data_IF_734598905362
#
_entry.id   IF_734598905362
#
_cell.length_a   1.000
_cell.length_b   1.000
_cell.length_c   1.000
_cell.angle_alpha   90.00
_cell.angle_beta   90.00
_cell.angle_gamma   90.00
#
_symmetry.space_group_name_H-M   'P 1'
#
loop_
_entity.id
_entity.type
_entity.pdbx_description
1 polymer ?
#
# COMPACT_ATOMS: atom_id res chain seq x y z
N UNK A 1 -22.08 -34.13 -54.67
CA UNK A 1 -20.97 -34.23 -53.47
C UNK A 1 -21.75 -33.33 -52.50
N UNK A 2 -21.11 -34.33 -51.14
CA UNK A 2 -22.23 -34.50 -50.12
C UNK A 2 -22.02 -33.36 -49.45
N UNK A 3 -22.45 -32.52 -48.94
CA UNK A 3 -22.20 -31.31 -47.64
C UNK A 3 -23.18 -32.25 -46.77
N UNK A 4 -22.64 -32.46 -45.30
CA UNK A 4 -23.08 -32.92 -43.85
C UNK A 4 -24.08 -32.05 -43.49
N UNK A 5 -24.90 -32.48 -43.24
CA UNK A 5 -25.94 -31.33 -41.94
C UNK A 5 -25.92 -32.32 -40.23
N UNK A 6 -25.54 -31.86 -39.56
CA UNK A 6 -25.12 -31.87 -38.31
C UNK A 6 -26.18 -31.57 -37.95
N UNK A 7 -27.04 -32.25 -37.06
CA UNK A 7 -28.23 -32.31 -35.84
C UNK A 7 -27.53 -31.51 -34.68
N UNK A 8 -27.80 -30.44 -34.10
CA UNK A 8 -27.10 -30.46 -32.39
C UNK A 8 -28.18 -30.10 -31.72
N UNK A 9 -28.13 -31.23 -31.03
CA UNK A 9 -29.26 -31.60 -29.80
C UNK A 9 -29.25 -30.87 -28.75
N UNK A 10 -30.92 -30.19 -28.41
CA UNK A 10 -30.84 -29.00 -27.38
C UNK A 10 -31.09 -29.86 -25.91
N UNK A 11 -30.39 -29.61 -25.41
CA UNK A 11 -30.46 -30.49 -23.42
C UNK A 11 -30.62 -29.43 -22.50
N UNK A 12 -31.65 -29.07 -22.33
CA UNK A 12 -31.93 -28.02 -21.01
C UNK A 12 -31.39 -28.65 -19.91
N UNK A 13 -30.70 -28.47 -19.23
CA UNK A 13 -30.24 -28.17 -17.45
C UNK A 13 -31.18 -27.65 -16.68
N UNK A 14 -31.69 -28.44 -15.47
CA UNK A 14 -32.49 -28.19 -14.69
C UNK A 14 -32.31 -26.86 -13.51
N UNK A 15 -32.88 -26.32 -12.87
CA UNK A 15 -32.93 -25.30 -11.83
C UNK A 15 -33.43 -26.38 -10.83
N UNK A 16 -32.77 -26.72 -9.79
CA UNK A 16 -32.80 -27.61 -8.50
C UNK A 16 -33.35 -25.80 -7.62
N UNK A 17 -34.75 -26.55 -7.08
CA UNK A 17 -35.38 -26.01 -5.88
C UNK A 17 -34.36 -26.63 -4.60
N UNK A 18 -34.45 -25.07 -3.72
CA UNK A 18 -34.06 -25.90 -2.65
C UNK A 18 -35.09 -25.53 -1.72
N UNK A 19 -35.64 -26.49 -0.65
CA UNK A 19 -37.02 -26.44 0.12
C UNK A 19 -36.29 -27.17 1.65
N UNK A 20 -36.56 -26.48 3.09
CA UNK A 20 -36.82 -26.76 4.29
C UNK A 20 -37.12 -25.24 4.72
N UNK A 21 -37.93 -24.96 4.97
CA UNK A 21 -38.66 -24.72 6.90
C UNK A 21 -37.77 -23.80 7.78
N UNK A 22 -38.55 -22.71 7.90
CA UNK A 22 -39.67 -22.94 9.27
C UNK A 22 -39.20 -23.51 10.22
N UNK A 23 -39.14 -23.25 11.21
CA UNK A 23 -39.48 -21.69 12.12
C UNK A 23 -39.15 -21.48 13.46
N UNK A 24 -38.44 -20.74 14.18
CA UNK A 24 -38.38 -20.05 15.70
C UNK A 24 -37.64 -18.80 15.96
N UNK A 25 -38.52 -17.84 16.39
CA UNK A 25 -38.26 -16.30 17.13
C UNK A 25 -37.56 -16.80 18.40
N UNK A 26 -36.88 -15.81 18.59
CA UNK A 26 -36.45 -15.21 19.84
C UNK A 26 -35.89 -14.01 20.13
N UNK A 27 -36.99 -12.65 20.15
CA UNK A 27 -36.79 -11.04 20.00
C UNK A 27 -37.36 -10.95 21.54
N UNK A 28 -36.11 -10.74 22.86
CA UNK A 28 -36.87 -9.84 23.72
C UNK A 28 -35.76 -8.56 23.67
N UNK A 29 -37.04 -7.72 23.42
CA UNK A 29 -36.71 -5.93 24.51
C UNK A 29 -36.94 -5.96 25.89
N UNK A 30 -36.38 -4.69 26.63
CA UNK A 30 -36.49 -5.00 27.95
C UNK A 30 -37.66 -4.53 28.25
N UNK A 31 -38.75 -4.63 29.62
CA UNK A 31 -39.15 -3.68 30.39
C UNK A 31 -38.78 -3.50 31.66
N UNK A 32 -39.02 -2.65 32.38
CA UNK A 32 -38.93 -1.94 33.35
C UNK A 32 -39.75 -2.46 34.42
N UNK A 33 -39.48 -2.21 35.60
CA UNK A 33 -40.90 -2.43 36.69
C UNK A 33 -40.05 -1.98 38.02
N UNK A 34 -40.83 -1.18 39.04
CA UNK A 34 -40.60 0.18 39.87
C UNK A 34 -40.70 -0.70 41.25
N UNK A 35 -39.94 -0.42 42.18
CA UNK A 35 -40.45 0.46 43.81
C UNK A 35 -40.95 -0.69 44.93
N UNK A 36 -40.19 -1.40 45.77
CA UNK A 36 -40.79 -0.74 47.62
C UNK A 36 -39.36 -0.48 48.29
N UNK A 37 -39.74 0.62 49.19
CA UNK A 37 -39.55 1.31 50.49
C UNK A 37 -39.69 0.22 51.37
N UNK A 38 -38.86 0.05 52.14
CA UNK A 38 -38.81 0.34 53.89
C UNK A 38 -38.08 1.20 54.18
N UNK A 39 -38.22 1.93 55.29
CA UNK A 39 -37.48 2.83 56.32
C UNK A 39 -37.56 2.36 57.22
N UNK A 40 -36.56 2.66 58.36
CA UNK A 40 -36.58 1.99 59.55
C UNK A 40 -35.73 3.30 60.47
N UNK A 41 -36.33 4.16 60.74
CA UNK A 41 -35.09 5.21 61.97
C UNK A 41 -35.20 5.15 63.44
N UNK A 42 -34.22 6.25 63.29
CA UNK A 42 -33.64 6.67 65.17
C UNK A 42 -32.85 6.38 66.02
N UNK A 43 -31.73 6.72 66.29
CA UNK A 43 -31.34 6.49 67.58
C UNK A 43 -29.82 7.18 68.36
N UNK A 44 -29.84 8.66 68.43
CA UNK A 44 -29.07 9.37 68.92
C UNK A 44 -27.86 9.26 70.00
N UNK A 45 -26.81 9.72 70.03
CA UNK A 45 -26.32 10.38 70.95
C UNK A 45 -24.75 10.10 72.15
N UNK A 46 -23.68 10.24 72.03
CA UNK A 46 -22.52 11.54 72.96
C UNK A 46 -22.02 10.85 73.75
N UNK A 47 -20.64 11.19 73.40
CA UNK A 47 -19.57 11.46 74.24
C UNK A 47 -18.41 10.24 74.51
N UNK A 48 -17.20 11.09 74.42
CA UNK A 48 -16.12 11.41 75.47
C UNK A 48 -14.54 11.11 74.48
N UNK A 49 -13.94 12.08 74.51
CA UNK A 49 -12.23 12.45 74.50
C UNK A 49 -11.03 11.04 75.30
N UNK A 50 -10.28 11.44 74.27
CA UNK A 50 -9.10 11.41 74.73
C UNK A 50 -7.79 11.35 73.03
N UNK A 51 -6.96 12.25 73.57
CA UNK A 51 -6.05 12.62 72.71
C UNK A 51 -5.07 11.49 72.58
N UNK A 52 -4.08 11.28 71.46
CA UNK A 52 -2.50 11.40 71.32
C UNK A 52 -2.02 11.16 70.17
N UNK A 53 -1.44 11.67 69.57
CA UNK A 53 -0.21 11.79 68.75
C UNK A 53 -0.32 11.02 67.15
N UNK A 54 0.46 12.09 66.33
CA UNK A 54 0.08 11.78 64.76
C UNK A 54 1.26 11.33 64.15
N UNK A 55 1.27 10.21 63.33
CA UNK A 55 2.52 10.11 62.50
C UNK A 55 2.31 10.27 60.73
N UNK A 56 3.19 10.91 59.94
CA UNK A 56 2.58 11.27 58.61
C UNK A 56 2.14 10.33 57.80
N UNK A 57 1.31 11.31 56.90
CA UNK A 57 0.78 10.35 55.54
C UNK A 57 1.78 9.92 54.85
N UNK A 58 1.53 8.93 54.04
CA UNK A 58 2.58 8.63 53.06
C UNK A 58 1.70 8.92 51.56
N UNK A 59 2.08 9.57 50.91
CA UNK A 59 1.97 9.85 49.69
C UNK A 59 0.96 8.56 49.12
N UNK A 60 -0.51 9.49 48.30
CA UNK A 60 -1.31 8.83 47.72
C UNK A 60 -0.62 8.32 46.38
N UNK A 61 -0.64 7.19 45.90
CA UNK A 61 -0.44 6.73 44.27
C UNK A 61 -0.74 7.91 43.35
N UNK A 62 -0.52 9.09 42.11
CA UNK A 62 -0.83 9.04 41.35
C UNK A 62 -1.57 8.25 40.09
N UNK A 63 -2.71 8.43 40.26
CA UNK A 63 -3.46 7.59 39.30
C UNK A 63 -3.94 8.52 38.02
N UNK A 64 -2.76 8.39 37.06
CA UNK A 64 -2.83 8.77 35.95
C UNK A 64 -2.88 7.36 35.03
N UNK A 65 -3.97 7.51 34.09
CA UNK A 65 -4.10 6.51 33.05
C UNK A 65 -2.94 6.53 31.77
N UNK A 66 -1.99 6.00 32.05
CA UNK A 66 -0.82 6.19 31.26
C UNK A 66 -1.78 4.88 30.08
N UNK A 67 -2.22 5.50 29.07
CA UNK A 67 -2.78 4.45 27.46
C UNK A 67 -1.66 3.99 27.18
N UNK A 68 -0.67 2.82 27.85
CA UNK A 68 -0.15 2.28 27.10
C UNK A 68 -1.08 1.46 25.73
N UNK A 69 -0.98 1.84 24.72
CA UNK A 69 -1.31 1.00 23.55
C UNK A 69 -0.70 0.53 23.32
N UNK A 70 -1.48 -1.19 23.83
CA UNK A 70 -0.71 -2.42 23.83
C UNK A 70 0.16 -2.78 22.18
N UNK A 71 0.83 -2.50 21.79
CA UNK A 71 1.63 -3.15 20.97
C UNK A 71 1.67 -4.72 20.93
N UNK A 72 1.04 -5.22 19.97
CA UNK A 72 0.72 -6.65 20.04
C UNK A 72 1.58 -7.38 20.30
N UNK A 73 1.92 -8.71 20.56
CA UNK A 73 3.43 -8.84 21.04
C UNK A 73 4.14 -9.46 20.25
N UNK A 74 5.37 -8.70 20.06
CA UNK A 74 6.51 -8.70 19.50
C UNK A 74 6.63 -10.21 18.63
N UNK A 75 6.16 -10.56 18.56
CA UNK A 75 6.36 -12.43 17.55
C UNK A 75 7.24 -12.31 16.68
N UNK A 76 8.31 -12.90 16.46
CA UNK A 76 9.79 -12.73 15.93
C UNK A 76 9.22 -13.36 14.77
N UNK A 77 9.43 -12.34 13.52
CA UNK A 77 8.97 -12.22 12.38
C UNK A 77 9.20 -13.72 11.78
N UNK A 78 9.90 -14.45 12.16
CA UNK A 78 10.35 -15.65 11.52
C UNK A 78 9.54 -16.90 12.25
N UNK A 79 8.79 -16.65 12.85
CA UNK A 79 7.45 -17.39 13.26
C UNK A 79 6.30 -17.50 13.11
N UNK A 80 6.09 -16.02 11.53
CA UNK A 80 5.12 -15.81 11.01
C UNK A 80 5.02 -16.11 9.56
N UNK A 81 6.46 -15.41 9.33
CA UNK A 81 6.94 -15.57 8.13
C UNK A 81 8.48 -16.63 7.92
N UNK A 82 8.75 -17.09 6.63
CA UNK A 82 9.77 -18.07 6.19
C UNK A 82 11.28 -17.48 6.17
N UNK A 83 12.07 -17.40 7.00
CA UNK A 83 13.31 -16.29 6.54
C UNK A 83 14.72 -17.46 6.37
N UNK A 84 15.01 -17.50 5.40
CA UNK A 84 15.95 -18.21 4.68
C UNK A 84 17.36 -16.62 4.60
N UNK A 85 18.80 -17.21 4.97
CA UNK A 85 19.40 -16.61 4.14
C UNK A 85 19.49 -15.13 3.67
N UNK A 86 19.40 -14.33 5.22
CA UNK A 86 18.97 -13.04 4.58
C UNK A 86 17.61 -12.91 3.81
N UNK A 87 16.38 -13.65 3.82
CA UNK A 87 15.18 -13.52 3.11
C UNK A 87 14.37 -13.40 3.83
N UNK A 88 13.40 -13.17 3.78
CA UNK A 88 11.73 -12.96 4.64
C UNK A 88 10.82 -12.91 3.75
N UNK A 89 9.95 -14.20 3.61
CA UNK A 89 8.77 -14.88 3.01
C UNK A 89 7.90 -14.78 3.78
N UNK A 90 6.48 -13.62 4.25
CA UNK A 90 5.80 -13.36 4.83
C UNK A 90 4.39 -13.35 3.39
N UNK A 91 4.44 -14.48 2.32
CA UNK A 91 3.21 -14.24 1.42
C UNK A 91 1.83 -14.84 2.33
N UNK A 92 0.81 -14.24 2.16
CA UNK A 92 -0.54 -14.97 2.73
C UNK A 92 -0.40 -15.38 4.21
N UNK A 93 0.20 -14.81 4.94
CA UNK A 93 0.36 -15.17 6.40
C UNK A 93 -0.85 -15.37 7.42
N UNK A 94 -1.29 -16.41 8.07
CA UNK A 94 -2.43 -16.56 8.79
C UNK A 94 -1.91 -16.44 9.98
N UNK A 95 -2.28 -15.34 11.18
CA UNK A 95 -3.53 -14.36 11.16
C UNK A 95 -3.11 -13.00 9.97
N UNK A 96 -4.29 -12.78 9.38
CA UNK A 96 -3.88 -11.58 8.36
C UNK A 96 -3.18 -10.46 8.91
N UNK A 97 -1.72 -10.12 8.13
CA UNK A 97 -0.95 -9.07 8.08
C UNK A 97 -1.47 -7.84 8.07
N UNK A 98 -1.40 -7.12 9.24
CA UNK A 98 -2.00 -5.50 8.98
C UNK A 98 -0.63 -4.79 8.95
N UNK A 99 0.17 -4.94 9.33
CA UNK A 99 1.41 -4.16 9.39
C UNK A 99 2.76 -4.67 8.89
N UNK A 100 3.63 -3.82 8.32
CA UNK A 100 5.22 -4.73 8.34
C UNK A 100 5.89 -5.05 9.78
N UNK A 101 6.25 -6.35 9.60
CA UNK A 101 6.60 -7.43 11.12
C UNK A 101 7.71 -6.18 11.67
N UNK A 102 8.37 -6.82 12.83
CA UNK A 102 9.84 -5.96 12.91
C UNK A 102 11.01 -7.29 12.64
N UNK A 103 11.47 -6.77 11.49
CA UNK A 103 12.78 -7.34 10.26
C UNK A 103 13.94 -7.59 11.23
N UNK A 104 14.91 -8.60 10.70
CA UNK A 104 16.12 -8.76 10.93
C UNK A 104 16.94 -7.86 10.22
N UNK A 105 17.51 -7.49 11.55
CA UNK A 105 18.72 -6.13 10.35
C UNK A 105 19.82 -6.34 9.23
N UNK A 106 19.95 -7.97 9.47
CA UNK A 106 20.27 -8.29 7.95
C UNK A 106 19.71 -8.73 7.12
N UNK A 107 18.32 -8.30 7.02
CA UNK A 107 17.48 -8.86 5.91
C UNK A 107 17.69 -8.28 4.42
N UNK A 108 17.91 -8.89 3.77
CA UNK A 108 18.41 -8.37 2.25
C UNK A 108 17.33 -8.65 1.42
N UNK A 109 16.28 -9.07 1.62
CA UNK A 109 15.06 -9.51 0.87
C UNK A 109 13.90 -9.61 1.42
N UNK A 110 13.08 -9.17 1.29
CA UNK A 110 11.21 -8.99 1.91
C UNK A 110 10.07 -9.40 0.86
N UNK A 111 10.01 -10.29 0.50
CA UNK A 111 8.32 -10.62 0.25
C UNK A 111 7.63 -11.04 0.75
N UNK A 112 6.26 -9.61 0.92
CA UNK A 112 5.66 -10.02 1.94
C UNK A 112 4.37 -9.42 1.13
N UNK A 113 3.97 -10.10 -0.08
CA UNK A 113 2.73 -10.17 -0.59
C UNK A 113 1.50 -10.84 -0.49
N UNK A 114 0.12 -10.15 -0.79
CA UNK A 114 -1.29 -10.16 -0.59
C UNK A 114 -1.50 -10.90 0.77
N UNK A 115 -0.76 -9.65 1.41
CA UNK A 115 -1.08 -9.60 2.79
C UNK A 115 -2.34 -8.25 3.00
N UNK A 116 -2.72 -8.02 4.30
CA UNK A 116 -3.33 -6.92 4.54
C UNK A 116 -2.94 -5.72 4.82
N UNK A 117 -1.67 -5.41 4.74
CA UNK A 117 -0.73 -4.38 5.26
C UNK A 117 -1.37 -2.57 4.41
N UNK A 118 -1.63 -1.91 5.82
CA UNK A 118 -2.51 -0.61 5.24
C UNK A 118 -1.26 0.33 5.26
N UNK A 119 -0.66 0.96 6.02
CA UNK A 119 0.38 1.52 6.15
C UNK A 119 1.88 1.07 6.45
N UNK A 120 2.93 2.08 6.03
CA UNK A 120 4.11 2.12 6.27
C UNK A 120 4.64 2.99 6.53
N UNK A 121 5.49 2.79 7.97
CA UNK A 121 5.50 3.87 9.08
C UNK A 121 7.14 4.33 8.82
N UNK A 122 7.66 5.12 9.36
CA UNK A 122 9.05 5.31 9.20
C UNK A 122 10.22 4.22 10.00
N UNK A 123 9.44 3.70 10.87
CA UNK A 123 10.30 2.98 12.32
C UNK A 123 10.32 1.23 10.98
N UNK A 124 9.43 1.44 10.10
CA UNK A 124 9.06 -0.36 9.61
C UNK A 124 10.58 -0.67 9.04
N UNK A 125 10.77 0.20 8.69
CA UNK A 125 12.45 -0.26 7.56
C UNK A 125 13.78 0.75 8.62
N UNK A 126 13.50 1.55 9.57
CA UNK A 126 14.35 1.91 10.25
C UNK A 126 15.84 1.24 10.13
N UNK A 127 16.25 0.13 10.51
CA UNK A 127 17.52 -0.71 11.09
C UNK A 127 17.45 -1.64 9.85
N UNK A 128 17.11 -2.13 9.13
CA UNK A 128 17.35 -2.75 7.89
C UNK A 128 17.73 -1.93 6.99
N UNK A 129 19.05 -1.54 6.91
CA UNK A 129 19.66 -1.17 5.74
C UNK A 129 20.14 -1.74 4.80
N UNK A 130 20.20 -2.58 4.86
CA UNK A 130 21.30 -3.70 4.27
C UNK A 130 19.67 -4.32 2.97
N UNK A 131 18.22 -3.97 2.86
CA UNK A 131 17.53 -4.62 2.27
C UNK A 131 17.77 -4.10 0.78
N UNK A 132 17.96 -4.97 -0.08
CA UNK A 132 18.44 -4.75 -1.81
C UNK A 132 17.02 -4.59 -2.64
N UNK A 133 15.80 -5.19 -1.99
CA UNK A 133 14.39 -5.84 -2.78
C UNK A 133 13.31 -5.65 -1.55
N UNK A 134 12.13 -5.07 -2.28
CA UNK A 134 11.03 -4.93 -1.19
C UNK A 134 9.65 -5.21 -1.88
N UNK A 135 9.01 -6.50 -1.41
CA UNK A 135 7.94 -7.32 -2.68
C UNK A 135 7.26 -6.68 -1.61
N UNK A 136 5.58 -5.76 -1.72
CA UNK A 136 4.56 -5.59 -0.98
C UNK A 136 3.26 -5.76 -2.08
N UNK A 137 3.46 -6.10 -2.98
CA UNK A 137 2.22 -6.40 -3.63
C UNK A 137 1.09 -6.84 -3.36
N UNK A 138 0.25 -6.29 -4.10
CA UNK A 138 -1.24 -6.92 -3.66
C UNK A 138 -1.61 -7.25 -1.96
N UNK A 139 -1.27 -6.00 -1.52
CA UNK A 139 -1.63 -5.51 -0.14
C UNK A 139 -2.62 -4.39 -0.45
N UNK A 140 -3.29 -3.46 0.89
CA UNK A 140 -3.82 -2.17 1.17
C UNK A 140 -3.11 -1.00 1.17
N UNK A 141 -2.12 -1.04 0.88
CA UNK A 141 -1.37 0.20 1.38
C UNK A 141 -1.80 1.39 0.80
N UNK A 142 -2.76 2.36 1.56
CA UNK A 142 -2.91 3.56 0.97
C UNK A 142 -2.05 5.18 1.77
N UNK A 143 -0.98 4.44 2.36
CA UNK A 143 -0.16 5.67 3.01
C UNK A 143 0.90 5.20 3.39
N UNK A 144 2.29 5.48 2.86
CA UNK A 144 3.27 5.94 2.95
C UNK A 144 4.35 6.93 4.03
N UNK A 145 4.63 6.89 5.01
CA UNK A 145 5.00 7.76 5.88
C UNK A 145 6.63 8.62 5.03
N UNK A 146 6.22 9.98 5.05
CA UNK A 146 7.71 10.92 4.25
C UNK A 146 8.79 10.21 4.87
N UNK A 147 9.82 9.79 4.14
CA UNK A 147 11.20 9.14 4.67
C UNK A 147 11.12 7.44 5.08
N UNK A 148 10.18 7.03 4.74
CA UNK A 148 9.78 5.62 5.45
C UNK A 148 10.84 5.06 4.48
N UNK A 149 11.32 4.93 3.51
CA UNK A 149 12.81 4.62 2.26
C UNK A 149 14.03 5.15 2.62
N UNK A 150 14.28 6.27 3.52
CA UNK A 150 15.18 6.96 3.27
C UNK A 150 16.35 6.38 3.46
N UNK A 151 16.25 5.21 5.11
CA UNK A 151 17.56 5.01 4.88
C UNK A 151 18.33 3.61 4.40
N UNK A 152 17.05 3.61 3.23
CA UNK A 152 17.15 2.05 2.51
C UNK A 152 18.22 2.58 1.28
N UNK A 153 19.58 3.04 1.55
CA UNK A 153 20.50 3.29 0.37
C UNK A 153 21.18 2.05 -0.46
N UNK A 154 21.03 1.02 0.00
CA UNK A 154 21.03 -0.29 -1.04
C UNK A 154 19.69 -0.90 -1.96
N UNK A 155 18.49 -0.35 -1.73
CA UNK A 155 18.02 -0.77 -2.16
C UNK A 155 17.75 -0.21 -3.71
N UNK A 156 17.38 -1.76 -4.55
CA UNK A 156 17.62 -1.68 -6.02
C UNK A 156 16.10 -2.06 -6.58
N UNK A 157 15.41 -2.44 -5.97
CA UNK A 157 13.82 -3.24 -5.92
C UNK A 157 12.75 -2.80 -5.39
N UNK A 158 11.87 -2.20 -5.84
CA UNK A 158 10.52 -2.06 -5.07
C UNK A 158 9.16 -2.00 -5.81
N UNK A 159 8.96 -3.10 -4.92
CA UNK A 159 7.13 -3.36 -5.67
C UNK A 159 6.05 -2.87 -5.11
N UNK A 160 5.41 -2.08 -5.12
CA UNK A 160 4.16 -1.27 -4.51
C UNK A 160 3.50 -1.79 -5.30
N UNK A 161 2.88 -2.72 -6.14
CA UNK A 161 1.93 -3.08 -7.24
C UNK A 161 0.72 -3.30 -6.81
N UNK A 162 -0.20 -3.25 -7.18
CA UNK A 162 -1.52 -3.95 -6.57
C UNK A 162 -1.83 -3.02 -4.95
N UNK A 163 -1.83 -2.06 -5.26
CA UNK A 163 -2.38 -1.07 -3.93
C UNK A 163 -3.71 -0.33 -3.96
N UNK A 164 -3.47 1.09 -2.76
CA UNK A 164 -4.09 2.06 -2.97
C UNK A 164 -3.79 3.27 -2.67
N UNK A 165 -2.78 2.98 -3.29
CA UNK A 165 -1.61 4.60 -3.23
C UNK A 165 -2.22 5.52 -4.10
N UNK A 166 -2.31 7.09 -3.00
CA UNK A 166 -3.49 8.21 -3.74
C UNK A 166 -1.37 9.10 -4.03
N UNK A 167 -0.68 8.92 -3.21
CA UNK A 167 0.94 9.81 -3.65
C UNK A 167 1.77 8.89 -3.36
N UNK A 168 2.90 9.59 -4.15
CA UNK A 168 4.30 8.51 -3.93
C UNK A 168 4.66 9.18 -2.59
N UNK A 169 5.67 8.33 -1.79
CA UNK A 169 6.79 9.21 -0.58
C UNK A 169 8.19 9.34 -1.76
N UNK A 170 9.04 9.58 -0.69
CA UNK A 170 10.36 10.01 -1.43
C UNK A 170 10.61 8.70 -1.63
N UNK A 171 11.27 8.28 -2.44
CA UNK A 171 11.95 7.01 -2.68
C UNK A 171 13.50 6.88 -3.00
N UNK A 172 14.22 6.11 -2.37
CA UNK A 172 15.68 5.90 -2.38
C UNK A 172 16.67 6.21 -3.24
N UNK A 173 17.40 7.24 -4.27
CA UNK A 173 17.49 7.16 -5.53
C UNK A 173 18.92 6.73 -5.65
N UNK A 174 19.83 6.13 -4.50
CA UNK A 174 21.00 6.12 -5.33
C UNK A 174 21.06 4.53 -5.77
N UNK A 175 20.22 3.54 -5.53
CA UNK A 175 20.46 2.07 -6.53
C UNK A 175 19.74 1.42 -6.86
N UNK A 176 18.51 2.56 -6.72
CA UNK A 176 17.10 2.23 -7.68
C UNK A 176 17.47 1.69 -8.88
N UNK A 177 16.90 0.07 -9.11
CA UNK A 177 16.40 0.21 -10.61
C UNK A 177 15.30 -0.42 -11.32
N UNK A 178 14.82 -0.67 -10.54
CA UNK A 178 13.34 -0.79 -10.46
C UNK A 178 12.14 -0.25 -9.40
N UNK A 179 11.03 0.24 -9.83
CA UNK A 179 9.95 0.54 -9.51
C UNK A 179 8.88 0.17 -10.13
N UNK A 180 7.86 -0.25 -9.26
CA UNK A 180 6.62 -0.87 -9.04
C UNK A 180 5.53 -0.24 -8.57
N UNK A 181 5.07 0.42 -9.20
CA UNK A 181 3.77 1.69 -8.86
C UNK A 181 2.36 0.72 -9.64
N UNK A 182 2.37 0.05 -10.76
CA UNK A 182 1.27 -0.15 -11.09
C UNK A 182 -0.30 -0.65 -10.35
N UNK A 183 -1.00 -0.96 -10.79
CA UNK A 183 -2.29 -0.83 -10.52
C UNK A 183 -3.01 -0.04 -9.21
N UNK A 184 -2.58 1.07 -8.73
CA UNK A 184 -2.84 2.00 -7.75
C UNK A 184 -3.64 3.59 -7.82
N UNK A 185 -3.84 4.18 -7.04
CA UNK A 185 -4.73 5.58 -7.52
C UNK A 185 -4.21 6.40 -7.58
N UNK A 186 -2.54 6.62 -8.16
CA UNK A 186 -1.75 7.18 -8.73
C UNK A 186 -2.58 8.77 -9.21
N UNK A 187 -2.51 9.86 -8.10
CA UNK A 187 -2.90 11.19 -9.52
C UNK A 187 -1.41 11.85 -9.81
N UNK A 188 -1.66 12.69 -10.50
CA UNK A 188 -0.03 13.75 -10.69
C UNK A 188 -0.22 14.53 -9.57
N UNK A 189 -1.11 15.11 -8.94
CA UNK A 189 -0.94 15.68 -7.72
C UNK A 189 0.19 14.89 -6.68
N UNK A 190 -0.58 13.76 -6.81
CA UNK A 190 0.31 12.69 -5.67
C UNK A 190 1.65 12.13 -6.33
N UNK A 191 2.04 12.82 -7.41
CA UNK A 191 3.78 12.11 -7.76
C UNK A 191 3.97 13.52 -7.89
N UNK A 192 5.23 14.10 -7.40
CA UNK A 192 6.12 15.52 -7.89
C UNK A 192 6.83 15.28 -8.87
N UNK A 193 6.55 15.99 -9.93
CA UNK A 193 7.43 16.39 -10.85
C UNK A 193 8.63 15.62 -11.41
N UNK A 194 9.25 16.13 -10.27
CA UNK A 194 11.10 15.38 -10.00
C UNK A 194 11.04 14.78 -9.08
N UNK A 195 10.06 13.43 -9.01
CA UNK A 195 10.18 12.51 -8.16
C UNK A 195 11.10 11.39 -8.79
N UNK A 196 11.42 11.57 -9.70
CA UNK A 196 12.66 10.13 -10.42
C UNK A 196 13.95 11.03 -10.29
N UNK A 197 13.52 12.34 -10.87
CA UNK A 197 15.15 13.24 -11.79
C UNK A 197 16.23 12.30 -11.05
N UNK A 198 16.63 12.02 -9.56
CA UNK A 198 17.65 12.01 -8.93
C UNK A 198 18.53 10.47 -9.56
N UNK A 199 17.41 9.52 -10.15
CA UNK A 199 17.47 8.07 -10.14
C UNK A 199 18.26 7.42 -11.42
N UNK A 200 19.63 8.01 -11.19
CA UNK A 200 20.20 7.63 -12.21
C UNK A 200 21.07 6.75 -12.54
N UNK A 201 20.02 5.20 -11.75
CA UNK A 201 20.60 3.72 -12.17
C UNK A 201 19.15 3.49 -12.44
N UNK A 202 17.89 3.64 -12.66
CA UNK A 202 16.17 2.89 -13.13
C UNK A 202 16.44 2.94 -14.08
N UNK A 203 16.28 1.81 -14.46
CA UNK A 203 16.19 1.02 -15.60
C UNK A 203 14.33 0.66 -15.94
N UNK A 204 13.97 0.44 -14.64
CA UNK A 204 12.21 -0.20 -14.79
C UNK A 204 11.53 1.01 -14.14
N UNK A 205 10.53 1.74 -14.86
CA UNK A 205 9.82 2.27 -13.85
C UNK A 205 7.83 2.18 -14.67
N UNK A 206 7.56 1.31 -13.98
CA UNK A 206 6.07 0.63 -13.83
C UNK A 206 5.21 1.94 -12.84
N UNK A 207 4.14 2.55 -13.83
CA UNK A 207 3.27 3.18 -13.34
C UNK A 207 2.07 2.84 -13.78
N UNK A 208 1.40 2.10 -14.76
CA UNK A 208 0.20 1.62 -15.53
C UNK A 208 -0.88 1.59 -14.56
N UNK A 209 -2.54 1.53 -15.17
CA UNK A 209 -3.60 1.39 -14.14
C UNK A 209 -3.71 1.92 -13.18
N UNK A 210 -2.80 3.86 -13.34
CA UNK A 210 -3.31 4.34 -12.43
C UNK A 210 -3.81 5.63 -12.46
N UNK A 211 -3.82 6.57 -12.09
CA UNK A 211 -4.79 7.93 -12.55
C UNK A 211 -4.05 9.16 -12.89
N UNK A 212 -2.80 8.86 -13.56
CA UNK A 212 -2.07 10.35 -13.53
C UNK A 212 -2.73 11.03 -15.30
N UNK A 213 -2.42 11.90 -15.02
CA UNK A 213 -3.14 13.14 -16.11
C UNK A 213 -1.73 13.78 -16.89
N UNK A 214 -0.56 13.65 -16.70
CA UNK A 214 0.87 14.02 -16.83
C UNK A 214 1.86 13.03 -16.85
N UNK A 215 2.81 12.92 -17.54
CA UNK A 215 4.50 11.71 -17.60
C UNK A 215 4.74 12.77 -16.62
N UNK A 216 5.16 12.21 -15.62
CA UNK A 216 6.46 12.69 -14.68
C UNK A 216 7.64 13.21 -15.46
N UNK A 217 8.99 13.54 -14.89
CA UNK A 217 9.84 13.60 -15.41
C UNK A 217 10.98 12.37 -15.17
N UNK A 218 11.45 11.52 -16.48
CA UNK A 218 11.28 10.56 -16.78
C UNK A 218 13.44 10.51 -16.65
N UNK A 219 13.86 9.82 -16.35
CA UNK A 219 15.15 9.64 -15.82
C UNK A 219 15.69 8.93 -17.45
N UNK A 220 16.95 9.52 -17.75
CA UNK A 220 17.83 8.94 -19.23
C UNK A 220 17.99 7.52 -18.86
N UNK A 221 18.26 6.86 -17.79
CA UNK A 221 18.73 5.97 -17.22
C UNK A 221 17.27 4.84 -17.74
N UNK A 222 16.15 5.04 -17.87
CA UNK A 222 15.23 4.43 -17.61
C UNK A 222 14.96 3.78 -19.15
N UNK A 223 14.91 2.35 -19.33
CA UNK A 223 14.84 1.63 -20.71
C UNK A 223 13.04 1.11 -20.63
N UNK A 224 13.03 0.50 -19.63
CA UNK A 224 10.89 0.17 -19.60
C UNK A 224 10.16 1.18 -19.27
N UNK A 225 9.31 1.63 -19.73
CA UNK A 225 8.69 3.13 -19.14
C UNK A 225 6.76 2.44 -19.24
N UNK A 226 6.14 1.97 -18.41
CA UNK A 226 4.96 1.38 -18.40
C UNK A 226 3.48 2.62 -17.86
N UNK A 227 3.38 3.45 -18.85
CA UNK A 227 2.17 4.25 -18.40
C UNK A 227 0.44 3.89 -18.91
N UNK A 228 0.71 2.55 -19.45
CA UNK A 228 -0.60 2.47 -19.72
C UNK A 228 -1.75 2.36 -19.06
N UNK A 229 -3.01 2.66 -19.74
CA UNK A 229 -4.10 2.87 -18.68
C UNK A 229 -3.96 3.88 -17.93
N UNK A 230 -4.20 5.08 -18.17
CA UNK A 230 -4.08 6.52 -17.03
C UNK A 230 -4.86 7.34 -17.75
N UNK A 231 -5.10 8.61 -17.27
CA UNK A 231 -5.71 9.77 -17.95
C UNK A 231 -4.92 10.69 -18.44
N UNK A 232 -3.74 10.24 -18.91
CA UNK A 232 -2.38 11.02 -19.59
C UNK A 232 -3.09 11.59 -20.69
N UNK A 233 -3.39 13.40 -21.14
CA UNK A 233 -3.61 14.14 -22.16
C UNK A 233 -2.99 14.11 -23.09
N UNK A 234 -2.08 14.72 -22.95
CA UNK A 234 -1.12 15.62 -23.71
C UNK A 234 0.34 15.24 -23.01
N UNK A 235 1.29 15.23 -23.82
CA UNK A 235 2.81 15.18 -24.59
C UNK A 235 3.14 16.51 -24.65
N UNK A 236 4.47 16.65 -24.17
CA UNK A 236 5.31 18.09 -24.48
C UNK A 236 6.44 17.69 -24.95
N UNK A 237 7.10 18.50 -25.83
CA UNK A 237 8.30 18.13 -26.35
C UNK A 237 9.47 17.56 -25.61
N UNK A 238 9.58 18.54 -24.23
CA UNK A 238 10.77 18.10 -23.69
C UNK A 238 10.01 16.69 -22.37
N UNK A 239 8.99 16.20 -22.79
CA UNK A 239 9.03 14.72 -21.63
C UNK A 239 9.58 14.14 -21.99
N UNK A 240 10.15 13.53 -23.31
CA UNK A 240 11.03 12.29 -23.98
C UNK A 240 12.22 12.75 -24.08
N UNK A 241 12.42 14.36 -24.94
CA UNK A 241 13.24 14.74 -25.65
C UNK A 241 13.97 15.69 -24.89
N UNK A 242 15.14 16.79 -25.54
CA UNK A 242 15.65 17.88 -24.56
C UNK A 242 15.21 18.85 -26.35
N UNK A 243 14.39 20.02 -25.96
CA UNK A 243 14.17 20.80 -27.28
C UNK A 243 16.00 21.88 -26.89
N UNK A 244 16.36 21.62 -26.29
CA UNK A 244 18.11 22.82 -26.69
C UNK A 244 18.75 21.56 -27.03
N UNK A 245 18.06 20.74 -27.40
CA UNK A 245 19.53 19.48 -27.49
C UNK A 245 19.37 18.96 -29.02
N UNK A 246 19.38 19.19 -29.94
CA UNK A 246 18.80 18.78 -31.29
C UNK A 246 19.95 17.50 -31.58
N UNK A 247 20.88 17.17 -30.78
CA UNK A 247 21.49 15.70 -31.12
C UNK A 247 21.41 15.14 -30.42
N UNK A 248 20.30 15.37 -29.16
CA UNK A 248 19.97 14.56 -28.40
C UNK A 248 19.45 12.94 -28.54
N UNK A 249 19.82 11.88 -28.67
CA UNK A 249 19.10 10.63 -28.61
C UNK A 249 19.41 9.77 -27.04
N UNK A 250 17.85 9.69 -27.08
CA UNK A 250 17.91 9.06 -26.01
C UNK A 250 17.84 7.17 -25.87
N UNK A 251 18.67 6.66 -26.38
CA UNK A 251 19.33 4.97 -27.09
C UNK A 251 18.89 3.96 -26.00
N UNK A 252 18.49 4.67 -24.43
CA UNK A 252 18.41 3.53 -23.30
C UNK A 252 16.66 3.37 -23.50
N UNK A 253 16.10 4.16 -23.60
CA UNK A 253 14.50 3.68 -23.74
C UNK A 253 14.10 2.61 -24.72
N UNK A 254 13.89 1.71 -24.48
CA UNK A 254 13.82 0.34 -25.41
C UNK A 254 12.30 0.04 -25.49
N UNK A 255 11.43 0.81 -24.42
CA UNK A 255 9.95 0.46 -24.48
C UNK A 255 9.31 1.52 -23.90
N UNK A 256 8.05 2.01 -24.59
CA UNK A 256 7.07 3.21 -23.83
C UNK A 256 5.84 2.44 -24.35
N UNK A 257 4.87 2.19 -22.86
CA UNK A 257 3.78 2.34 -23.28
C UNK A 257 2.60 3.16 -22.88
N UNK A 258 1.88 4.02 -23.79
CA UNK A 258 0.74 4.82 -23.65
C UNK A 258 -0.39 3.77 -23.87
N UNK A 259 -0.83 3.05 -24.08
CA UNK A 259 -1.66 2.86 -24.80
C UNK A 259 -3.21 2.79 -23.59
N UNK A 260 -4.33 3.03 -23.92
CA UNK A 260 -5.29 2.78 -22.92
C UNK A 260 -5.48 4.49 -22.41
N UNK A 261 -4.48 5.62 -22.34
CA UNK A 261 -4.52 6.91 -22.48
C UNK A 261 -5.23 7.44 -23.23
N UNK A 262 -6.18 9.20 -23.32
CA UNK A 262 -6.63 10.03 -24.10
C UNK A 262 -6.07 10.66 -24.63
N UNK A 263 -4.47 10.36 -24.54
CA UNK A 263 -3.58 11.27 -25.60
C UNK A 263 -3.47 10.78 -26.95
N UNK A 264 -3.39 12.08 -27.79
CA UNK A 264 -3.23 11.33 -29.18
C UNK A 264 -1.96 11.36 -29.49
N UNK A 265 -1.12 10.71 -29.60
CA UNK A 265 0.02 10.56 -29.77
C UNK A 265 0.91 11.54 -31.03
N UNK A 266 -0.01 11.21 -32.19
CA UNK A 266 0.44 11.62 -33.61
C UNK A 266 -0.32 13.30 -33.71
N UNK A 267 -0.27 14.13 -32.61
CA UNK A 267 -0.13 15.09 -32.39
C UNK A 267 0.98 15.73 -31.58
N UNK A 268 1.83 15.43 -31.65
CA UNK A 268 3.10 15.11 -30.67
C UNK A 268 4.20 14.70 -31.70
N UNK A 269 4.11 14.99 -32.84
CA UNK A 269 5.89 13.78 -33.70
C UNK A 269 6.85 14.53 -32.53
N UNK A 270 7.44 15.70 -32.57
CA UNK A 270 8.52 16.53 -32.26
C UNK A 270 8.78 15.72 -30.60
N UNK A 271 7.58 15.36 -29.99
CA UNK A 271 8.21 14.91 -28.20
C UNK A 271 8.89 13.37 -28.85
N UNK A 272 8.99 12.86 -29.81
CA UNK A 272 9.71 11.39 -30.25
C UNK A 272 10.83 11.64 -31.04
N UNK A 273 11.09 12.17 -31.28
CA UNK A 273 12.43 12.66 -32.47
C UNK A 273 13.69 12.12 -31.99
N UNK A 274 14.20 12.01 -30.54
CA UNK A 274 14.87 11.43 -30.21
C UNK A 274 15.30 10.08 -29.81
N UNK A 275 14.25 9.17 -29.70
CA UNK A 275 13.68 7.99 -29.89
C UNK A 275 14.31 6.89 -30.96
N UNK A 276 14.36 5.88 -30.63
CA UNK A 276 14.96 4.88 -31.58
C UNK A 276 13.37 3.92 -32.04
N UNK A 277 12.83 4.25 -30.56
CA UNK A 277 11.21 3.28 -31.06
C UNK A 277 10.56 4.06 -30.67
N UNK A 278 9.43 4.12 -31.18
CA UNK A 278 7.42 5.03 -31.29
C UNK A 278 7.25 4.05 -29.82
N UNK A 279 6.42 4.77 -29.01
CA UNK A 279 5.34 4.81 -27.68
C UNK A 279 4.50 3.59 -28.85
N UNK A 280 3.85 2.65 -27.31
CA UNK A 280 2.85 2.15 -28.29
C UNK A 280 1.84 3.02 -27.71
N UNK A 281 0.82 3.31 -28.21
CA UNK A 281 -0.14 3.66 -28.14
C UNK A 281 -0.97 4.90 -29.26
N UNK A 282 -1.88 5.47 -29.21
CA UNK A 282 -3.48 5.87 -30.26
C UNK A 282 -2.49 7.07 -30.82
N UNK A 283 -2.61 6.53 -32.13
CA UNK A 283 -1.77 7.32 -33.32
C UNK A 283 -3.02 7.88 -34.17
N UNK A 284 -4.64 7.95 -34.31
CA UNK A 284 -5.66 7.55 -34.71
C UNK A 284 -6.67 7.76 -33.86
#
# INVERSE_FOLDING_TARGET
MKALLFTCMLVPWLVAASARRFDQDSQLIPRSLPGRELNGYFGDHLKSSRARRALPLADEPDDSPTKEEGDAPDLPTCLLCVCLTGSVYCEEVSPDMTTVPSLPKETTYLYARFNKIKKIRTKDFADTVSLKRIDLTGNLISEIEDGAFSKLIDLEELSLADNRLVKLPMLPAAKLKSFNANNNLLKTKGVKANAFKKMTKLANLFLANNQLEAIPHIPDSVRLLHLQNNNITEVNVDTFCRSNDTYYLRMSLNEVRLDGNPVLLSKYPDSFTCMKVLPIGRYR
#
